data_IF_743189214251
#
_entry.id   IF_743189214251
#
_cell.length_a   1.000
_cell.length_b   1.000
_cell.length_c   1.000
_cell.angle_alpha   90.00
_cell.angle_beta   90.00
_cell.angle_gamma   90.00
#
_symmetry.space_group_name_H-M   'P 1'
#
loop_
_entity.id
_entity.type
_entity.pdbx_description
1 polymer ?
#
# COMPACT_ATOMS: atom_id res chain seq x y z
N UNK A 1 -3.75 31.10 21.80
CA UNK A 1 -5.22 30.42 22.14
C UNK A 1 -5.69 28.41 21.94
N UNK A 2 -5.83 28.20 23.07
CA UNK A 2 -5.48 26.91 23.16
C UNK A 2 -6.85 26.49 22.36
N UNK A 3 -7.30 26.10 21.48
CA UNK A 3 -8.45 25.73 20.99
C UNK A 3 -8.33 24.23 21.42
N UNK A 4 -9.47 23.69 22.30
CA UNK A 4 -10.02 22.59 22.25
C UNK A 4 -9.51 21.61 20.85
N UNK A 5 -8.84 20.70 21.02
CA UNK A 5 -8.36 20.10 20.08
C UNK A 5 -9.46 18.41 20.06
N UNK A 6 -11.01 18.97 20.76
CA UNK A 6 -11.33 18.09 20.93
C UNK A 6 -13.09 18.72 20.28
N UNK A 7 -13.74 18.07 19.44
CA UNK A 7 -15.53 18.69 19.71
C UNK A 7 -15.89 17.16 19.70
N UNK A 8 -17.30 17.31 21.12
CA UNK A 8 -18.24 16.62 21.05
C UNK A 8 -18.98 16.45 20.41
N UNK A 9 -19.92 15.90 19.82
CA UNK A 9 -21.29 15.61 19.37
C UNK A 9 -21.97 14.14 19.12
N UNK A 10 -23.12 14.38 20.23
CA UNK A 10 -23.89 12.80 20.85
C UNK A 10 -22.95 12.43 20.97
N UNK A 11 -23.20 10.57 20.03
CA UNK A 11 -22.17 9.64 20.95
C UNK A 11 -20.69 9.71 20.11
N UNK A 12 -20.50 11.04 19.45
CA UNK A 12 -18.68 10.85 18.17
C UNK A 12 -18.16 11.93 19.63
N UNK A 13 -16.59 11.96 19.41
CA UNK A 13 -15.85 12.93 19.43
C UNK A 13 -14.96 12.61 18.13
N UNK A 14 -14.89 14.10 17.88
CA UNK A 14 -13.60 14.65 17.05
C UNK A 14 -12.70 14.97 17.10
N UNK A 15 -11.55 14.46 17.25
CA UNK A 15 -10.19 14.68 17.30
C UNK A 15 -8.82 15.26 16.28
N UNK A 16 -8.87 16.92 16.59
CA UNK A 16 -8.05 16.79 15.41
C UNK A 16 -6.49 17.74 15.72
N UNK A 17 -5.88 17.93 14.77
CA UNK A 17 -4.12 18.37 15.15
C UNK A 17 -4.09 19.25 13.85
N UNK A 18 -3.62 20.00 14.22
CA UNK A 18 -3.47 20.91 12.95
C UNK A 18 -1.52 21.10 12.49
N UNK A 19 -1.25 20.54 11.45
CA UNK A 19 0.20 20.85 11.14
C UNK A 19 0.76 21.37 10.24
N UNK A 20 0.91 22.40 9.79
CA UNK A 20 1.52 23.77 8.89
C UNK A 20 -0.15 23.85 8.44
N UNK A 21 0.02 23.64 7.11
CA UNK A 21 -1.22 24.08 6.27
C UNK A 21 -2.79 22.95 6.49
N UNK A 22 -1.91 21.80 6.74
CA UNK A 22 -3.06 20.36 7.05
C UNK A 22 -3.47 20.60 8.50
N UNK A 23 -5.30 19.82 8.31
CA UNK A 23 -5.92 19.35 9.55
C UNK A 23 -5.78 18.21 9.12
N UNK A 24 -5.82 17.33 10.73
CA UNK A 24 -5.83 15.96 10.73
C UNK A 24 -6.75 15.52 11.64
N UNK A 25 -8.01 15.14 11.16
CA UNK A 25 -8.80 14.75 12.01
C UNK A 25 -9.57 13.58 12.12
N UNK A 26 -9.83 12.71 13.26
CA UNK A 26 -10.74 11.80 13.53
C UNK A 26 -11.61 11.85 14.41
N UNK A 27 -12.89 10.96 13.73
CA UNK A 27 -13.92 10.63 14.47
C UNK A 27 -13.94 9.40 15.13
N UNK A 28 -14.18 9.37 16.65
CA UNK A 28 -13.97 8.24 17.71
C UNK A 28 -15.47 8.46 18.18
N UNK A 29 -15.95 6.78 18.21
CA UNK A 29 -16.78 6.48 19.65
C UNK A 29 -16.61 6.89 20.83
N UNK A 30 -17.58 7.54 22.22
CA UNK A 30 -17.43 7.38 23.63
C UNK A 30 -16.68 6.34 23.68
N UNK A 31 -16.04 5.52 23.20
CA UNK A 31 -15.79 4.18 23.90
C UNK A 31 -13.81 4.24 23.88
N UNK A 32 -13.54 5.55 23.31
CA UNK A 32 -12.09 5.35 22.70
C UNK A 32 -11.43 6.49 23.61
N UNK A 33 -10.44 6.71 23.79
CA UNK A 33 -9.88 7.91 24.49
C UNK A 33 -9.49 8.67 23.53
N UNK A 34 -9.93 10.15 23.61
CA UNK A 34 -9.32 10.90 22.62
C UNK A 34 -7.70 11.09 22.45
N UNK A 35 -7.45 11.13 24.23
CA UNK A 35 -5.67 10.64 23.77
C UNK A 35 -5.09 10.27 22.73
N UNK A 36 -5.40 8.81 23.14
CA UNK A 36 -4.45 7.74 22.46
C UNK A 36 -4.78 8.33 21.07
N UNK A 37 -5.78 8.48 20.27
CA UNK A 37 -6.24 9.13 18.98
C UNK A 37 -5.19 10.09 18.72
N UNK A 38 -5.39 11.38 20.11
CA UNK A 38 -4.35 12.29 19.48
C UNK A 38 -2.75 12.13 19.36
N UNK A 39 -1.97 10.82 20.04
CA UNK A 39 -1.07 10.51 20.47
C UNK A 39 -0.83 9.86 18.79
N UNK A 40 -2.07 9.25 18.29
CA UNK A 40 -1.79 8.54 16.99
C UNK A 40 -1.51 9.20 16.21
N UNK A 41 -2.39 10.29 15.96
CA UNK A 41 -1.88 11.46 14.74
C UNK A 41 -0.65 12.14 14.79
N UNK A 42 0.08 11.96 16.01
CA UNK A 42 1.42 12.76 15.85
C UNK A 42 2.08 11.60 15.20
N UNK A 43 1.75 10.32 15.68
CA UNK A 43 3.03 8.85 15.25
C UNK A 43 2.69 8.91 13.87
N UNK A 44 1.45 8.90 13.20
CA UNK A 44 0.65 9.03 11.67
C UNK A 44 1.73 10.10 10.88
N UNK A 45 1.82 11.27 11.70
CA UNK A 45 2.36 12.26 10.67
C UNK A 45 4.31 12.46 10.56
N UNK A 46 4.33 11.47 11.94
CA UNK A 46 5.80 11.01 11.96
C UNK A 46 6.30 10.32 11.10
N UNK A 47 5.53 9.28 11.02
CA UNK A 47 5.61 8.26 9.93
C UNK A 47 5.84 8.82 8.49
N UNK A 48 4.82 9.83 8.08
CA UNK A 48 4.83 10.32 6.81
C UNK A 48 5.68 11.09 6.64
N UNK A 49 6.41 11.71 7.23
CA UNK A 49 7.64 12.89 7.09
C UNK A 49 8.68 12.02 7.01
N UNK A 50 8.88 10.80 7.89
CA UNK A 50 10.00 9.93 7.73
C UNK A 50 10.04 8.99 6.26
N UNK A 51 8.44 9.05 5.56
CA UNK A 51 8.24 7.98 4.81
C UNK A 51 8.80 8.75 3.51
N UNK A 52 8.29 9.94 3.42
CA UNK A 52 8.25 10.84 2.24
C UNK A 52 9.71 11.81 2.33
N UNK A 53 10.44 11.67 3.52
CA UNK A 53 11.84 12.35 3.92
C UNK A 53 11.46 13.95 3.71
N UNK A 54 10.67 14.38 4.54
CA UNK A 54 10.37 16.18 4.79
C UNK A 54 9.43 16.50 4.05
N UNK A 55 7.73 15.32 4.48
CA UNK A 55 6.62 15.74 3.50
C UNK A 55 5.79 16.88 3.27
N UNK A 56 5.59 17.18 2.53
CA UNK A 56 4.74 18.30 1.97
C UNK A 56 3.36 18.12 1.81
N UNK A 57 2.55 18.99 1.73
CA UNK A 57 1.06 18.66 1.78
C UNK A 57 0.86 18.36 0.09
N UNK A 58 1.45 18.80 -0.98
CA UNK A 58 1.56 18.32 -2.16
C UNK A 58 1.82 16.73 -2.67
N UNK A 59 2.66 15.97 -1.18
CA UNK A 59 3.14 14.71 -1.58
C UNK A 59 1.97 13.83 -1.12
N UNK A 60 0.59 14.56 -0.24
CA UNK A 60 -0.17 13.52 0.52
C UNK A 60 -1.19 13.81 -1.19
N UNK A 61 -1.26 14.71 -1.66
CA UNK A 61 -2.18 14.76 -2.77
C UNK A 61 -1.81 14.29 -3.66
N UNK A 62 -0.67 13.66 -4.23
CA UNK A 62 -0.28 13.21 -5.72
C UNK A 62 0.33 11.81 -5.35
N UNK A 63 0.54 11.44 -3.97
CA UNK A 63 0.51 9.76 -3.34
C UNK A 63 -0.52 9.36 -2.34
N UNK A 64 -1.61 10.02 -2.82
CA UNK A 64 -3.03 9.26 -1.65
C UNK A 64 -3.10 7.89 -1.43
N UNK A 65 -3.11 6.96 -2.36
CA UNK A 65 -2.54 5.50 -2.09
C UNK A 65 -1.17 5.26 -1.22
N UNK A 66 -0.48 5.59 -1.32
CA UNK A 66 0.73 5.53 -0.42
C UNK A 66 0.48 5.81 1.39
N UNK A 67 -0.72 7.06 1.38
CA UNK A 67 -0.84 7.72 2.52
C UNK A 67 -1.95 6.07 2.80
N UNK A 68 -3.10 5.98 2.58
CA UNK A 68 -3.80 5.24 2.55
C UNK A 68 -3.17 3.93 3.08
N UNK A 69 -2.37 3.45 2.05
CA UNK A 69 -1.62 2.27 2.77
C UNK A 69 -0.84 2.34 4.34
N UNK A 70 -0.31 3.31 4.13
CA UNK A 70 0.52 3.63 5.46
C UNK A 70 -0.94 3.52 6.54
N UNK A 71 -1.74 4.12 6.73
CA UNK A 71 -2.81 4.22 7.64
C UNK A 71 -3.63 3.23 8.08
N UNK A 72 -3.62 2.20 6.52
CA UNK A 72 -3.89 0.77 6.73
C UNK A 72 -3.01 -0.33 8.10
N UNK A 73 -1.85 0.20 7.98
CA UNK A 73 -0.76 -0.60 9.00
C UNK A 73 -1.13 0.08 10.82
N UNK A 74 -1.86 1.61 10.81
CA UNK A 74 -2.02 2.04 11.65
C UNK A 74 -3.46 1.41 12.27
N UNK A 75 -4.35 1.19 11.28
CA UNK A 75 -5.89 0.93 11.46
C UNK A 75 -6.22 -0.54 10.88
N UNK A 76 -6.96 -1.14 11.40
CA UNK A 76 -7.24 -2.77 10.31
C UNK A 76 -8.85 -2.87 11.28
N UNK A 77 -9.89 -2.96 10.47
CA UNK A 77 -10.88 -3.65 10.81
C UNK A 77 -11.37 -2.64 11.51
N UNK A 78 -11.03 -1.04 11.82
CA UNK A 78 -11.78 -0.12 12.74
C UNK A 78 -11.34 -0.02 13.90
N UNK A 79 -10.31 -0.94 14.09
CA UNK A 79 -8.90 -0.73 15.63
C UNK A 79 -7.55 -0.64 15.42
N UNK A 80 -6.89 0.18 16.03
CA UNK A 80 -5.63 0.70 16.45
C UNK A 80 -5.00 -0.61 16.21
N UNK A 81 -3.95 -0.63 15.92
CA UNK A 81 -3.43 -2.23 15.60
C UNK A 81 -1.74 -1.95 16.31
N UNK A 82 -0.93 -0.97 15.66
CA UNK A 82 0.20 -0.42 15.69
C UNK A 82 0.69 0.84 15.96
N UNK A 83 1.27 1.42 16.33
CA UNK A 83 1.96 2.71 17.13
C UNK A 83 3.07 3.08 16.91
N UNK A 84 3.75 1.99 16.79
CA UNK A 84 5.15 2.23 17.04
C UNK A 84 5.99 2.67 15.14
N UNK A 85 6.24 3.96 14.52
CA UNK A 85 6.63 4.14 13.48
C UNK A 85 7.60 3.38 12.68
N UNK A 86 8.63 3.20 13.82
CA UNK A 86 9.56 2.26 13.00
C UNK A 86 8.82 0.72 12.53
N UNK A 87 7.93 -0.16 13.32
CA UNK A 87 7.56 -0.94 13.49
C UNK A 87 6.47 -1.23 11.53
N UNK A 88 5.88 0.44 11.73
CA UNK A 88 5.06 0.54 10.72
C UNK A 88 5.77 0.33 9.63
N UNK A 89 6.66 0.94 9.26
CA UNK A 89 7.87 1.96 8.23
C UNK A 89 8.19 0.12 7.91
N UNK A 90 8.82 -0.51 8.64
CA UNK A 90 9.79 -1.87 8.12
C UNK A 90 8.53 -2.61 7.68
N UNK A 91 7.55 -3.20 7.85
CA UNK A 91 6.59 -3.68 7.63
C UNK A 91 6.43 -3.19 6.08
N UNK A 92 5.34 -1.97 5.87
CA UNK A 92 5.61 -1.23 4.84
C UNK A 92 6.72 -1.90 3.61
N UNK A 93 8.09 -1.34 4.15
CA UNK A 93 9.15 -1.76 3.25
C UNK A 93 9.25 -3.50 3.01
N UNK A 94 8.56 -3.80 3.76
CA UNK A 94 8.69 -5.91 3.43
C UNK A 94 7.42 -5.67 2.35
N UNK A 95 6.70 -5.23 3.04
CA UNK A 95 5.36 -5.73 1.78
C UNK A 95 5.76 -5.04 0.33
N UNK A 96 6.29 -3.59 0.34
CA UNK A 96 6.65 -3.01 -0.82
C UNK A 96 7.94 -4.32 -2.01
N UNK A 97 8.67 -4.70 -0.97
CA UNK A 97 9.72 -5.46 -1.66
C UNK A 97 9.04 -6.88 -2.35
N UNK A 98 8.08 -7.37 -1.55
CA UNK A 98 7.05 -8.34 -1.74
C UNK A 98 6.13 -8.41 -3.08
N UNK A 99 5.34 -7.53 -3.23
CA UNK A 99 4.94 -6.73 -4.34
C UNK A 99 5.68 -6.50 -5.31
N UNK A 100 6.97 -6.44 -5.61
CA UNK A 100 8.12 -6.12 -6.76
C UNK A 100 8.35 -7.68 -6.76
N UNK A 101 8.69 -8.78 -6.29
CA UNK A 101 8.70 -9.57 -6.64
C UNK A 101 7.72 -10.63 -7.44
N UNK A 102 6.59 -10.39 -6.60
CA UNK A 102 5.22 -11.27 -7.00
C UNK A 102 5.13 -10.59 -8.76
N UNK A 103 5.39 -9.42 -8.95
CA UNK A 103 5.53 -8.76 -10.28
C UNK A 103 6.48 -9.46 -10.92
N UNK A 104 7.56 -10.07 -10.13
CA UNK A 104 8.74 -10.69 -10.87
C UNK A 104 8.19 -12.25 -11.23
N UNK A 105 7.93 -12.54 -10.46
CA UNK A 105 7.59 -14.28 -10.72
C UNK A 105 6.83 -14.23 -11.49
N UNK A 106 5.39 -13.14 -11.81
CA UNK A 106 4.87 -13.62 -12.46
C UNK A 106 5.34 -13.31 -14.24
N UNK A 107 6.07 -12.27 -14.45
CA UNK A 107 7.29 -12.18 -15.47
C UNK A 107 7.84 -13.64 -16.01
N UNK A 108 8.39 -13.86 -15.15
CA UNK A 108 9.61 -14.81 -15.10
C UNK A 108 8.39 -16.36 -15.86
N UNK A 109 7.48 -16.76 -15.13
CA UNK A 109 6.52 -17.97 -15.35
C UNK A 109 6.15 -17.99 -16.53
N UNK A 110 5.46 -16.16 -17.03
CA UNK A 110 5.25 -16.28 -18.43
C UNK A 110 5.78 -15.86 -19.37
N UNK A 111 7.16 -15.71 -19.44
CA UNK A 111 8.44 -16.21 -20.16
C UNK A 111 8.69 -17.28 -20.11
N UNK A 112 8.70 -17.63 -19.68
CA UNK A 112 9.37 -19.40 -19.71
C UNK A 112 7.84 -20.51 -20.11
N UNK A 113 6.88 -19.95 -20.32
CA UNK A 113 5.84 -20.22 -21.21
C UNK A 113 5.62 -19.99 -22.82
N UNK A 114 5.79 -18.91 -22.98
CA UNK A 114 6.02 -18.41 -23.85
C UNK A 114 7.52 -19.20 -24.62
N UNK A 115 8.54 -19.40 -24.14
CA UNK A 115 9.15 -20.26 -24.93
C UNK A 115 9.19 -21.36 -25.13
N UNK A 116 8.61 -22.05 -23.94
CA UNK A 116 7.87 -23.64 -24.16
C UNK A 116 7.16 -23.97 -25.33
N UNK A 117 6.13 -22.80 -25.32
CA UNK A 117 4.76 -22.87 -26.62
C UNK A 117 5.91 -22.62 -27.74
N UNK A 118 6.72 -21.10 -27.99
CA UNK A 118 7.17 -21.17 -29.14
C UNK A 118 7.85 -22.63 -29.80
N UNK A 119 8.60 -23.34 -28.83
CA UNK A 119 9.65 -24.50 -29.02
C UNK A 119 8.72 -25.55 -29.27
N UNK A 120 7.58 -25.69 -29.41
CA UNK A 120 6.83 -26.78 -29.61
C UNK A 120 5.68 -26.71 -30.63
N UNK A 121 5.89 -25.09 -30.87
CA UNK A 121 4.63 -24.46 -32.38
C UNK A 121 6.24 -25.05 -33.92
N UNK A 122 7.54 -24.62 -33.25
CA UNK A 122 8.16 -25.05 -34.25
C UNK A 122 8.56 -26.78 -34.78
N UNK A 123 8.54 -27.21 -33.30
CA UNK A 123 8.76 -28.79 -33.92
C UNK A 123 7.22 -29.52 -34.46
N UNK A 124 6.28 -28.99 -34.26
CA UNK A 124 4.77 -29.25 -34.93
C UNK A 124 4.93 -28.51 -36.59
N UNK A 125 5.58 -27.52 -36.73
CA UNK A 125 5.87 -27.07 -38.30
C UNK A 125 6.51 -27.98 -38.75
N UNK A 126 7.69 -28.28 -38.39
CA UNK A 126 8.72 -29.22 -38.86
C UNK A 126 8.18 -30.72 -39.36
N UNK A 127 7.41 -31.31 -38.40
CA UNK A 127 6.55 -32.32 -38.62
C UNK A 127 5.73 -32.34 -39.86
N UNK A 128 5.05 -31.45 -39.72
CA UNK A 128 3.82 -31.40 -41.24
C UNK A 128 4.12 -30.90 -42.19
N UNK A 129 5.77 -30.34 -42.71
CA UNK A 129 6.12 -29.99 -43.87
C UNK A 129 7.09 -31.92 -43.83
N UNK A 130 7.75 -32.33 -42.81
CA UNK A 130 8.37 -33.85 -43.40
C UNK A 130 6.92 -34.90 -43.86
N UNK A 131 5.93 -34.14 -43.54
CA UNK A 131 4.77 -35.38 -43.83
C UNK A 131 4.08 -35.16 -45.14
N UNK A 132 4.39 -33.52 -45.63
CA UNK A 132 3.96 -33.27 -46.90
C UNK A 132 5.14 -33.59 -47.81
N UNK A 133 6.18 -33.37 -47.52
CA UNK A 133 7.27 -34.09 -48.24
C UNK A 133 7.11 -35.59 -49.19
N UNK A 134 6.86 -36.28 -47.52
CA UNK A 134 6.80 -38.05 -47.93
C UNK A 134 5.29 -38.04 -49.15
N UNK A 135 4.36 -37.13 -49.21
CA UNK A 135 3.36 -37.63 -49.47
C UNK A 135 3.29 -37.19 -51.40
N UNK A 136 4.54 -36.30 -51.69
CA UNK A 136 4.75 -35.82 -52.67
C UNK A 136 5.80 -36.68 -53.56
N UNK A 137 6.52 -37.72 -53.17
CA UNK A 137 7.34 -38.83 -53.83
C UNK A 137 6.56 -40.19 -53.73
#
# INVERSE_FOLDING_TARGET
>A
MNACNFVEHNDFKLVYRHYATLYFVFVIDSTESEYDIFELIHTFVQCLDQYFENVCELDLIFHSDKVNHILNEFFMGGFMIERNSDLVLNDIRTQLRLERQDSGVFKHVGSKIKSAVDSKTERIKMDVEKKFDYKLN
#
